data_IF_611815821864
#
_entry.id   IF_611815821864
#
_cell.length_a   1.000
_cell.length_b   1.000
_cell.length_c   1.000
_cell.angle_alpha   90.00
_cell.angle_beta   90.00
_cell.angle_gamma   90.00
#
_symmetry.space_group_name_H-M   'P 1'
#
loop_
_entity.id
_entity.type
_entity.pdbx_description
1 polymer ?
#
# COMPACT_ATOMS: atom_id res chain seq x y z
N UNK A 1 -10.14 -23.51 -12.09
CA UNK A 1 -9.39 -23.07 -11.40
C UNK A 1 -7.72 -24.17 -12.38
N UNK A 2 -7.34 -25.28 -13.01
CA UNK A 2 -6.62 -25.24 -13.45
C UNK A 2 -6.18 -24.16 -14.38
N UNK A 3 -6.82 -23.38 -14.99
CA UNK A 3 -6.51 -22.44 -16.19
C UNK A 3 -6.06 -21.23 -15.67
N UNK A 4 -6.46 -21.25 -14.43
CA UNK A 4 -5.97 -19.63 -13.16
C UNK A 4 -4.96 -20.12 -12.91
N UNK A 5 -4.27 -21.33 -12.57
CA UNK A 5 -2.52 -21.81 -11.76
C UNK A 5 -2.13 -21.54 -12.91
N UNK A 6 -2.33 -21.87 -14.62
CA UNK A 6 -1.66 -22.02 -15.24
C UNK A 6 -1.81 -20.24 -16.30
N UNK A 7 -2.14 -19.81 -16.02
CA UNK A 7 -2.21 -18.02 -16.14
C UNK A 7 -1.46 -17.51 -14.50
N UNK A 8 -1.39 -17.64 -13.71
CA UNK A 8 -0.66 -17.43 -12.57
C UNK A 8 0.70 -17.48 -12.87
N UNK A 9 1.49 -18.44 -13.32
CA UNK A 9 2.41 -19.24 -13.82
C UNK A 9 3.12 -18.35 -14.95
N UNK A 10 2.57 -17.82 -15.41
CA UNK A 10 2.37 -17.07 -16.86
C UNK A 10 3.01 -16.12 -17.01
N UNK A 11 4.06 -15.59 -18.07
CA UNK A 11 4.52 -14.29 -17.71
C UNK A 11 3.79 -13.04 -17.87
N UNK A 12 2.49 -13.40 -18.73
CA UNK A 12 1.58 -12.88 -19.37
C UNK A 12 0.91 -12.13 -17.36
N UNK A 13 1.31 -12.57 -16.19
CA UNK A 13 0.45 -12.36 -15.30
C UNK A 13 1.84 -11.78 -14.34
N UNK A 14 3.18 -10.92 -14.70
CA UNK A 14 4.16 -10.34 -14.37
C UNK A 14 3.73 -8.66 -14.22
N UNK A 15 3.36 -8.34 -13.68
CA UNK A 15 3.59 -7.16 -13.31
C UNK A 15 3.52 -6.82 -11.60
N UNK A 16 3.75 -5.19 -11.27
CA UNK A 16 3.58 -4.77 -10.12
C UNK A 16 2.65 -4.98 -8.76
N UNK A 17 1.45 -5.86 -9.31
CA UNK A 17 0.67 -6.26 -8.78
C UNK A 17 1.36 -7.12 -7.44
N UNK A 18 2.57 -8.13 -7.83
CA UNK A 18 3.20 -8.98 -7.20
C UNK A 18 3.70 -8.08 -5.79
N UNK A 19 4.07 -7.18 -5.98
CA UNK A 19 4.05 -6.33 -5.12
C UNK A 19 3.43 -5.79 -3.71
N UNK A 20 1.93 -5.23 -4.24
CA UNK A 20 0.71 -5.20 -3.45
C UNK A 20 0.59 -5.84 -2.34
N UNK A 21 0.00 -5.78 -1.43
CA UNK A 21 -0.40 -5.92 0.04
C UNK A 21 -1.48 -5.43 0.60
N UNK A 22 -3.26 -5.64 -0.03
CA UNK A 22 -4.00 -5.29 0.61
C UNK A 22 -4.37 -5.28 1.73
N UNK A 23 -4.76 -4.67 3.09
CA UNK A 23 -5.57 -4.84 4.43
C UNK A 23 -6.99 -4.66 3.89
N UNK A 24 -8.06 -5.46 4.32
CA UNK A 24 -9.35 -4.93 3.98
C UNK A 24 -9.86 -5.19 5.82
N UNK A 25 -10.25 -3.90 6.53
CA UNK A 25 -10.79 -4.02 7.99
C UNK A 25 -12.15 -3.49 7.81
N UNK A 26 -12.95 -4.61 8.51
CA UNK A 26 -14.67 -4.08 8.93
C UNK A 26 -14.75 -2.82 10.27
N UNK A 27 -15.44 -2.12 10.07
CA UNK A 27 -15.42 -1.50 11.27
C UNK A 27 -16.36 -2.08 12.66
N UNK A 28 -16.64 -1.02 13.74
CA UNK A 28 -16.94 -1.57 14.42
C UNK A 28 -16.25 -2.21 15.89
N UNK A 29 -17.01 -2.99 17.17
CA UNK A 29 -16.11 -3.48 17.94
C UNK A 29 -15.18 -2.71 18.82
N UNK A 30 -15.62 -1.06 18.54
CA UNK A 30 -14.49 -0.79 19.08
C UNK A 30 -12.90 -0.60 18.62
N UNK A 31 -13.42 -0.57 17.12
CA UNK A 31 -12.24 -0.52 15.96
C UNK A 31 -11.50 -1.65 16.11
N UNK A 32 -11.74 -2.67 16.40
CA UNK A 32 -10.50 -3.75 16.89
C UNK A 32 -10.32 -4.51 15.85
N UNK A 33 -10.95 -4.84 14.59
CA UNK A 33 -10.58 -5.16 13.21
C UNK A 33 -9.43 -4.01 12.71
N UNK A 34 -9.68 -3.00 12.52
CA UNK A 34 -8.37 -2.47 12.28
C UNK A 34 -7.33 -1.76 13.50
N UNK A 35 -7.31 -2.10 14.86
CA UNK A 35 -6.29 -1.66 15.74
C UNK A 35 -5.88 -2.54 15.97
N UNK A 36 -6.28 -3.76 16.14
CA UNK A 36 -5.95 -4.83 16.56
C UNK A 36 -5.41 -5.91 15.41
N UNK A 37 -6.53 -6.07 15.01
CA UNK A 37 -6.19 -7.03 13.71
C UNK A 37 -5.18 -6.85 12.78
N UNK A 38 -5.82 -5.73 11.53
CA UNK A 38 -4.90 -5.19 10.90
C UNK A 38 -3.58 -4.42 10.50
N UNK A 39 -4.15 -3.32 11.16
CA UNK A 39 -2.70 -2.22 11.50
C UNK A 39 -1.49 -2.90 11.98
N UNK A 40 -1.43 -3.37 12.56
CA UNK A 40 -0.18 -4.27 13.47
C UNK A 40 0.67 -4.83 12.19
N UNK A 41 -0.59 -5.73 11.65
CA UNK A 41 0.19 -6.24 10.64
C UNK A 41 0.86 -5.73 9.41
N UNK A 42 -0.26 -4.84 9.09
CA UNK A 42 0.18 -3.43 7.65
C UNK A 42 1.81 -3.07 8.22
N UNK A 43 1.87 -2.43 9.69
CA UNK A 43 2.92 -1.51 9.78
C UNK A 43 4.22 -2.43 9.80
N UNK A 44 3.99 -3.79 10.55
CA UNK A 44 5.38 -4.60 10.65
C UNK A 44 6.03 -4.71 9.19
N UNK A 45 4.45 -5.09 7.92
CA UNK A 45 5.36 -5.48 6.95
C UNK A 45 5.97 -4.22 6.40
N UNK A 46 5.22 -3.13 6.34
CA UNK A 46 6.00 -1.98 5.76
C UNK A 46 7.46 -1.97 6.13
N UNK A 47 7.98 -2.24 7.50
CA UNK A 47 9.21 -2.33 8.42
C UNK A 47 9.87 -3.35 7.84
N UNK A 48 9.24 -4.66 7.87
CA UNK A 48 10.53 -5.86 7.81
C UNK A 48 10.14 -6.29 6.26
N UNK A 49 9.49 -5.56 5.36
CA UNK A 49 9.53 -6.11 4.12
C UNK A 49 8.92 -4.93 2.86
N UNK A 50 9.78 -4.39 3.18
CA UNK A 50 9.58 -2.61 2.46
C UNK A 50 9.51 -2.74 0.95
N UNK A 51 9.86 -4.11 0.11
CA UNK A 51 9.75 -3.81 -1.49
C UNK A 51 8.10 -4.12 -1.48
N UNK A 52 7.53 -4.68 -0.56
CA UNK A 52 5.70 -4.92 -0.58
C UNK A 52 5.24 -3.26 -0.39
N UNK A 53 4.56 -3.14 -1.10
CA UNK A 53 3.40 -1.93 -1.25
C UNK A 53 2.05 -2.07 -0.33
N UNK A 54 2.06 -1.64 0.97
CA UNK A 54 0.67 -2.06 1.51
C UNK A 54 -0.42 -0.74 1.06
N UNK A 55 -1.45 -1.13 0.89
CA UNK A 55 -2.04 -0.71 0.29
C UNK A 55 -3.75 -0.79 1.43
N UNK A 56 -4.59 0.14 2.12
CA UNK A 56 -5.54 -0.20 3.21
C UNK A 56 -6.62 0.34 2.59
N UNK A 57 -7.64 -0.36 2.88
CA UNK A 57 -9.12 -0.13 2.67
C UNK A 57 -9.84 -1.01 4.08
N UNK A 58 -9.96 0.48 5.18
CA UNK A 58 -10.69 -0.04 6.06
C UNK A 58 -12.47 0.65 5.72
N UNK A 59 -13.43 -0.06 6.32
CA UNK A 59 -14.65 0.52 5.86
C UNK A 59 -14.55 1.84 6.55
N UNK A 60 -14.05 2.30 7.83
CA UNK A 60 -14.37 3.07 8.59
C UNK A 60 -13.50 4.05 7.68
N UNK A 61 -12.85 4.37 6.72
CA UNK A 61 -12.24 5.35 5.84
C UNK A 61 -13.42 5.81 4.50
N UNK A 62 -14.89 5.05 4.84
CA UNK A 62 -15.71 5.45 3.73
C UNK A 62 -16.87 5.50 4.23
N UNK A 63 -17.59 6.35 3.39
CA UNK A 63 -18.94 6.71 4.47
C UNK A 63 -19.79 5.54 4.15
N UNK A 64 -21.01 5.25 4.83
CA UNK A 64 -22.13 4.53 4.87
C UNK A 64 -23.11 5.23 4.89
N UNK A 65 -23.91 4.53 3.94
CA UNK A 65 -25.47 5.07 3.69
C UNK A 65 -26.57 4.23 4.06
N UNK A 66 -27.84 4.52 4.21
CA UNK A 66 -28.55 3.45 4.66
C UNK A 66 -29.34 3.04 3.31
N UNK A 67 -29.98 2.14 3.17
CA UNK A 67 -30.43 1.38 1.98
C UNK A 67 -31.54 0.47 3.18
N UNK A 68 -32.23 0.05 1.83
CA UNK A 68 -33.57 -0.65 2.13
C UNK A 68 -33.31 -2.27 2.79
N UNK A 69 -31.91 -2.71 2.48
CA UNK A 69 -31.40 -4.08 2.78
C UNK A 69 -30.80 -3.52 4.29
N UNK A 70 -30.49 -2.49 4.86
CA UNK A 70 -29.10 -1.93 5.70
C UNK A 70 -28.05 -1.54 5.28
N UNK A 71 -27.16 -0.98 6.43
CA UNK A 71 -26.48 -0.24 5.73
C UNK A 71 -25.49 -0.31 4.17
N UNK A 72 -24.79 0.07 3.66
CA UNK A 72 -24.13 -0.07 2.90
C UNK A 72 -22.87 0.94 2.81
N UNK A 73 -21.76 0.44 2.12
CA UNK A 73 -21.02 1.35 1.58
C UNK A 73 -19.98 1.10 0.26
N UNK A 74 -21.08 1.46 -0.90
CA UNK A 74 -20.16 1.73 -2.11
C UNK A 74 -19.26 2.09 -2.23
N UNK A 75 -18.39 2.89 -1.44
CA UNK A 75 -17.47 3.74 -1.71
C UNK A 75 -16.05 2.47 -1.63
N UNK A 76 -16.20 1.93 -0.18
CA UNK A 76 -15.75 0.59 -0.25
C UNK A 76 -15.47 -0.19 -0.63
N UNK A 77 -16.67 -0.68 -1.18
CA UNK A 77 -16.71 -1.79 -2.17
C UNK A 77 -16.12 -1.04 -3.81
N UNK A 78 -16.34 -0.33 -3.78
CA UNK A 78 -15.56 0.28 -5.40
C UNK A 78 -13.53 0.15 -5.13
N UNK A 79 -13.55 0.42 -3.84
CA UNK A 79 -12.38 0.27 -3.28
C UNK A 79 -11.30 -0.92 -3.09
N UNK A 80 -12.67 -2.49 -3.02
CA UNK A 80 -12.25 -3.51 -2.38
C UNK A 80 -12.11 -4.11 -4.04
N UNK A 81 -13.13 -3.41 -4.79
CA UNK A 81 -12.91 -3.91 -6.20
C UNK A 81 -11.58 -3.36 -6.80
N UNK A 82 -11.60 -2.19 -6.58
CA UNK A 82 -10.13 -1.51 -7.77
C UNK A 82 -8.93 -2.54 -7.08
N UNK A 83 -8.86 -2.59 -5.63
CA UNK A 83 -7.90 -3.47 -5.10
C UNK A 83 -7.55 -5.41 -5.72
N UNK A 84 -8.13 -5.53 -5.65
CA UNK A 84 -8.47 -7.09 -6.72
C UNK A 84 -8.09 -6.48 -8.61
N UNK A 85 -9.09 -5.60 -8.88
CA UNK A 85 -9.32 -5.61 -10.36
C UNK A 85 -7.68 -5.52 -10.78
N UNK A 86 -6.96 -4.67 -9.96
CA UNK A 86 -5.66 -3.68 -10.32
C UNK A 86 -4.65 -4.87 -9.76
N UNK A 87 -5.25 -6.10 -9.02
CA UNK A 87 -3.97 -7.03 -8.49
C UNK A 87 -4.16 -6.81 -7.19
N UNK A 88 -3.73 -7.70 -6.25
CA UNK A 88 -2.71 -7.49 -5.39
C UNK A 88 -2.40 -8.92 -4.67
N UNK A 89 -1.19 -9.05 -4.27
CA UNK A 89 -0.22 -10.41 -4.19
C UNK A 89 -1.26 -11.52 -3.17
N UNK A 90 -1.56 -10.19 -1.87
CA UNK A 90 -2.16 -10.54 -0.88
C UNK A 90 -3.44 -10.10 -0.53
N UNK A 91 -4.85 -10.59 -0.40
CA UNK A 91 -5.65 -9.42 0.20
C UNK A 91 -6.01 -10.25 1.63
N UNK A 92 -6.07 -9.49 2.30
CA UNK A 92 -6.15 -9.81 3.86
C UNK A 92 -6.98 -9.32 4.34
N UNK A 93 -8.28 -9.75 4.68
CA UNK A 93 -9.94 -8.91 5.23
C UNK A 93 -9.86 -9.42 6.44
N UNK A 94 -9.66 -8.90 7.57
CA UNK A 94 -10.60 -8.88 9.34
C UNK A 94 -11.59 -8.21 9.53
N UNK A 95 -12.84 -9.45 9.99
CA UNK A 95 -14.10 -8.47 9.65
C UNK A 95 -15.29 -9.31 10.55
N UNK A 96 -16.39 -9.08 10.44
CA UNK A 96 -17.12 -9.97 10.34
C UNK A 96 -17.84 -9.97 8.81
N UNK A 97 -18.79 -11.38 8.80
CA UNK A 97 -19.07 -11.45 7.50
C UNK A 97 -19.35 -12.92 8.02
N UNK A 98 -20.07 -13.52 6.32
CA UNK A 98 -20.65 -15.17 5.97
C UNK A 98 -20.23 -15.50 4.41
N UNK A 99 -21.62 -16.74 4.57
CA UNK A 99 -21.30 -17.44 3.38
C UNK A 99 -21.41 -16.65 2.01
N UNK A 100 -22.40 -15.46 2.28
CA UNK A 100 -22.72 -14.12 1.43
C UNK A 100 -21.69 -13.15 0.92
N UNK A 101 -20.50 -12.75 1.97
CA UNK A 101 -20.37 -11.45 1.95
C UNK A 101 -19.02 -11.04 3.18
N UNK A 102 -18.99 -9.73 3.11
CA UNK A 102 -18.10 -9.43 4.10
C UNK A 102 -18.55 -8.35 5.21
N UNK A 103 -18.98 -8.06 5.50
CA UNK A 103 -19.59 -7.23 6.83
C UNK A 103 -21.15 -7.21 6.53
N UNK A 104 -21.71 -6.56 7.49
CA UNK A 104 -23.13 -6.14 7.66
C UNK A 104 -23.81 -5.10 6.61
N UNK A 105 -22.51 -4.09 6.10
CA UNK A 105 -22.57 -3.23 5.09
C UNK A 105 -22.40 -4.11 3.80
N UNK A 106 -22.58 -4.88 4.02
CA UNK A 106 -22.92 -6.04 2.50
C UNK A 106 -21.26 -5.68 1.44
N UNK A 107 -20.22 -5.28 1.89
CA UNK A 107 -18.76 -5.08 1.15
C UNK A 107 -18.36 -6.35 0.60
N UNK A 108 -17.81 -6.72 -0.90
CA UNK A 108 -17.53 -8.31 -1.21
C UNK A 108 -18.39 -8.77 -1.31
N UNK A 109 -19.92 -8.72 -1.72
CA UNK A 109 -21.11 -9.38 -1.45
C UNK A 109 -20.32 -10.82 -2.98
N UNK A 110 -21.30 -11.90 -3.13
CA UNK A 110 -21.25 -12.91 -3.71
C UNK A 110 -21.54 -12.18 -5.71
N UNK A 111 -21.92 -11.22 -5.48
CA UNK A 111 -22.41 -10.43 -6.64
C UNK A 111 -21.18 -9.87 -6.87
N UNK A 112 -20.18 -8.95 -6.22
CA UNK A 112 -19.32 -8.61 -6.68
C UNK A 112 -18.25 -9.45 -7.05
N UNK A 113 -17.97 -10.47 -6.21
CA UNK A 113 -17.27 -11.37 -6.39
C UNK A 113 -17.21 -12.33 -8.00
N UNK A 114 -18.54 -12.72 -8.53
CA UNK A 114 -18.97 -12.95 -10.01
C UNK A 114 -18.55 -12.48 -10.99
N UNK A 115 -18.17 -10.65 -10.50
CA UNK A 115 -18.51 -9.60 -12.05
C UNK A 115 -16.63 -9.54 -11.90
N UNK A 116 -15.55 -9.82 -10.81
CA UNK A 116 -14.32 -10.15 -11.09
C UNK A 116 -13.51 -10.23 -12.09
N UNK A 117 -12.62 -9.78 -13.09
CA UNK A 117 -12.02 -9.96 -14.29
C UNK A 117 -10.51 -9.90 -14.29
N UNK A 118 -10.16 -9.51 -12.98
CA UNK A 118 -8.53 -9.88 -13.26
C UNK A 118 -7.88 -11.12 -13.11
N UNK A 119 -8.39 -11.81 -14.47
CA UNK A 119 -7.74 -12.53 -15.24
C UNK A 119 -6.01 -13.58 -15.21
N UNK A 120 -5.05 -12.31 -15.18
CA UNK A 120 -3.83 -12.43 -15.18
C UNK A 120 -3.26 -11.64 -13.66
N UNK A 121 -4.16 -11.62 -12.52
CA UNK A 121 -3.55 -11.07 -11.60
C UNK A 121 -4.57 -11.51 -10.21
N UNK A 122 -4.83 -12.37 -10.40
CA UNK A 122 -5.90 -13.47 -9.17
C UNK A 122 -5.07 -13.50 -8.17
N UNK A 123 -5.75 -12.93 -6.86
CA UNK A 123 -5.21 -12.68 -5.37
C UNK A 123 -4.96 -13.78 -4.84
N UNK A 124 -4.37 -13.80 -3.68
CA UNK A 124 -4.47 -14.67 -2.81
C UNK A 124 -5.24 -14.24 -1.56
N UNK A 125 -6.29 -14.67 -0.80
CA UNK A 125 -7.20 -14.20 -0.20
C UNK A 125 -6.94 -14.80 1.16
N UNK A 126 -6.22 -14.23 2.21
CA UNK A 126 -6.38 -14.53 3.69
C UNK A 126 -7.83 -14.13 4.17
N UNK A 127 -8.88 -14.77 4.73
CA UNK A 127 -10.15 -14.10 5.58
C UNK A 127 -10.08 -14.21 6.39
N UNK A 128 -10.25 -13.83 7.56
CA UNK A 128 -10.29 -13.87 9.26
C UNK A 128 -11.95 -13.21 9.33
N UNK A 129 -13.01 -14.18 8.89
CA UNK A 129 -14.20 -13.77 9.44
C UNK A 129 -15.02 -14.89 9.36
N UNK A 130 -16.26 -14.83 9.42
CA UNK A 130 -16.96 -16.41 9.83
C UNK A 130 -17.61 -17.13 8.31
N UNK A 131 -17.66 -18.04 8.77
CA UNK A 131 -17.60 -19.34 7.19
C UNK A 131 -17.90 -18.42 5.97
N UNK A 132 -17.13 -17.89 5.41
CA UNK A 132 -17.41 -17.12 3.86
C UNK A 132 -16.61 -18.68 3.36
N UNK A 133 -15.99 -19.09 3.50
CA UNK A 133 -16.18 -20.49 2.55
C UNK A 133 -16.46 -21.71 2.58
N UNK A 134 -17.78 -21.97 3.60
CA UNK A 134 -18.76 -22.95 3.79
C UNK A 134 -18.69 -23.27 2.35
N UNK A 135 -18.16 -24.97 1.94
CA UNK A 135 -18.20 -25.22 0.92
C UNK A 135 -18.50 -26.97 0.60
N UNK A 136 -19.47 -27.31 2.28
CA UNK A 136 -20.09 -28.62 2.28
C UNK A 136 -21.66 -28.80 2.06
N UNK A 137 -21.92 -27.32 1.57
CA UNK A 137 -23.55 -27.40 1.68
C UNK A 137 -23.86 -27.27 0.34
N UNK A 138 -25.06 -28.30 -0.27
CA UNK A 138 -25.40 -28.76 -2.20
C UNK A 138 -25.81 -27.39 -2.19
N UNK A 139 -26.74 -27.06 -1.41
CA UNK A 139 -27.86 -26.48 -1.83
C UNK A 139 -27.24 -24.64 -2.30
N UNK A 140 -26.02 -24.70 -1.54
CA UNK A 140 -25.13 -23.06 -1.79
C UNK A 140 -24.00 -22.81 -2.07
N UNK A 141 -23.47 -22.24 -3.04
CA UNK A 141 -22.21 -22.25 -3.61
C UNK A 141 -21.71 -20.46 -2.48
N UNK A 142 -20.73 -20.49 -1.72
CA UNK A 142 -20.35 -19.88 -0.72
C UNK A 142 -19.70 -18.25 -1.88
N UNK A 143 -19.73 -17.25 -1.25
CA UNK A 143 -18.68 -16.13 -1.65
C UNK A 143 -17.26 -16.37 -1.94
N UNK A 144 -16.61 -17.59 -0.64
CA UNK A 144 -15.44 -17.86 -0.95
C UNK A 144 -15.38 -18.65 -1.71
N UNK A 145 -15.61 -19.85 -2.27
CA UNK A 145 -15.92 -21.05 -3.05
C UNK A 145 -16.04 -20.44 -4.30
N UNK A 146 -16.97 -19.25 -4.66
CA UNK A 146 -17.03 -18.38 -6.06
C UNK A 146 -16.08 -17.59 -6.18
N UNK A 147 -15.53 -17.44 -5.58
CA UNK A 147 -14.29 -16.85 -6.15
C UNK A 147 -13.01 -17.33 -6.55
N UNK A 148 -12.81 -18.81 -5.80
CA UNK A 148 -12.09 -19.62 -6.22
C UNK A 148 -12.43 -20.37 -7.44
N UNK A 149 -13.74 -20.80 -8.06
CA UNK A 149 -13.96 -21.78 -9.20
C UNK A 149 -14.70 -21.23 -9.74
N UNK A 150 -16.30 -20.31 -9.75
CA UNK A 150 -16.90 -20.05 -10.88
C UNK A 150 -16.43 -18.42 -11.38
N UNK A 151 -15.38 -17.83 -11.61
CA UNK A 151 -15.31 -16.81 -11.99
C UNK A 151 -14.21 -17.16 -12.88
N UNK A 152 -13.64 -16.26 -13.94
CA UNK A 152 -12.33 -16.01 -14.04
C UNK A 152 -11.29 -15.26 -13.83
N UNK A 153 -11.68 -14.29 -13.12
CA UNK A 153 -10.66 -13.79 -12.54
C UNK A 153 -11.06 -14.15 -10.86
N UNK A 154 -11.04 -13.62 -9.79
CA UNK A 154 -11.14 -14.09 -8.49
C UNK A 154 -9.96 -14.17 -7.46
N UNK A 155 -9.86 -15.36 -6.76
CA UNK A 155 -8.78 -15.86 -5.98
C UNK A 155 -8.27 -17.10 -6.91
N UNK A 156 -6.57 -17.02 -6.72
CA UNK A 156 -6.35 -17.80 -6.86
C UNK A 156 -5.86 -18.84 -6.09
N UNK A 157 -6.49 -18.84 -4.37
CA UNK A 157 -6.67 -19.55 -3.70
C UNK A 157 -6.75 -18.76 -2.08
N UNK A 158 -7.03 -19.45 -0.97
CA UNK A 158 -7.79 -19.01 -0.22
C UNK A 158 -7.59 -19.50 1.27
N UNK A 159 -7.06 -18.93 1.56
CA UNK A 159 -6.54 -19.62 3.44
C UNK A 159 -7.78 -18.51 4.50
N UNK A 160 -8.97 -19.21 4.75
CA UNK A 160 -10.16 -18.95 5.17
C UNK A 160 -11.01 -19.58 5.72
N UNK A 161 -11.98 -19.13 6.46
CA UNK A 161 -12.84 -20.22 7.81
C UNK A 161 -14.12 -20.84 6.79
N UNK A 162 -14.53 -21.72 7.21
CA UNK A 162 -15.25 -22.46 6.67
C UNK A 162 -16.59 -22.88 7.61
N UNK A 163 -16.70 -22.28 8.48
CA UNK A 163 -17.43 -22.24 9.96
C UNK A 163 -17.38 -21.08 10.99
N UNK A 164 -17.97 -20.28 11.24
CA UNK A 164 -18.23 -19.52 12.82
C UNK A 164 -16.90 -19.61 13.36
N UNK A 165 -16.15 -18.39 14.12
CA UNK A 165 -15.37 -18.30 14.59
C UNK A 165 -14.92 -16.96 15.16
N UNK A 166 -13.63 -16.76 16.16
CA UNK A 166 -14.06 -15.35 17.46
C UNK A 166 -12.71 -14.88 17.00
N UNK A 167 -12.90 -13.35 16.72
CA UNK A 167 -12.02 -12.19 16.09
C UNK A 167 -10.39 -12.63 16.64
N UNK A 168 -10.76 -12.77 17.89
CA UNK A 168 -8.96 -13.09 18.98
C UNK A 168 -8.78 -14.09 18.39
N UNK A 169 -9.02 -15.56 17.78
CA UNK A 169 -8.62 -16.12 17.61
C UNK A 169 -7.99 -16.08 15.89
N UNK A 170 -8.88 -15.12 15.24
CA UNK A 170 -8.64 -14.39 13.94
C UNK A 170 -7.39 -13.56 13.91
N UNK A 171 -7.26 -13.11 14.70
CA UNK A 171 -5.80 -11.91 15.00
C UNK A 171 -4.69 -13.25 15.23
N UNK A 172 -4.57 -14.37 16.04
CA UNK A 172 -3.72 -14.79 16.14
C UNK A 172 -2.99 -15.68 14.74
N UNK A 173 -3.86 -16.13 14.30
CA UNK A 173 -3.77 -17.05 12.83
C UNK A 173 -3.44 -15.81 11.77
N UNK A 174 -3.92 -14.75 11.17
CA UNK A 174 -3.30 -13.59 10.96
C UNK A 174 -2.01 -13.18 10.97
N UNK A 175 -1.80 -12.92 12.51
CA UNK A 175 -0.23 -13.00 12.51
C UNK A 175 0.80 -13.99 12.39
N UNK A 176 0.55 -15.54 12.79
CA UNK A 176 1.28 -16.28 12.35
C UNK A 176 1.29 -16.11 10.72
N UNK A 177 0.30 -16.23 10.55
CA UNK A 177 0.18 -15.99 8.68
C UNK A 177 1.29 -15.31 7.98
N UNK A 178 1.19 -14.11 8.13
CA UNK A 178 2.04 -12.80 8.14
C UNK A 178 3.62 -13.38 8.26
N UNK A 179 3.98 -14.19 9.56
CA UNK A 179 5.13 -14.67 10.20
C UNK A 179 6.14 -15.56 9.25
N UNK A 180 4.85 -16.49 8.33
CA UNK A 180 5.48 -17.48 7.43
C UNK A 180 5.52 -17.33 5.95
N UNK A 181 4.52 -16.49 5.86
CA UNK A 181 4.31 -16.42 4.64
C UNK A 181 5.35 -15.75 3.09
N UNK A 182 5.91 -14.85 4.07
CA UNK A 182 7.24 -14.22 3.68
C UNK A 182 8.45 -15.13 4.02
N UNK A 183 8.61 -16.17 4.76
CA UNK A 183 9.95 -16.54 5.23
C UNK A 183 10.10 -17.88 4.59
N UNK A 184 11.28 -18.01 3.96
CA UNK A 184 11.73 -19.05 3.62
C UNK A 184 11.75 -20.20 4.03
N UNK A 185 11.30 -21.62 3.63
CA UNK A 185 11.45 -23.10 3.90
C UNK A 185 12.51 -23.56 3.05
N UNK A 186 13.25 -24.42 3.55
CA UNK A 186 14.69 -24.47 3.21
C UNK A 186 15.50 -23.93 2.17
N UNK A 187 15.67 -22.53 2.02
CA UNK A 187 16.10 -21.86 1.17
C UNK A 187 14.99 -21.31 -0.14
N UNK A 188 14.08 -21.88 -0.21
CA UNK A 188 13.04 -21.37 -1.17
C UNK A 188 11.45 -20.51 -0.45
N UNK A 189 10.94 -19.92 -1.30
CA UNK A 189 9.47 -19.58 -0.15
C UNK A 189 8.58 -20.63 -0.28
N UNK A 190 7.61 -20.36 0.46
CA UNK A 190 7.07 -21.58 1.29
C UNK A 190 5.86 -21.98 0.22
N UNK A 191 5.92 -23.12 0.08
CA UNK A 191 4.29 -23.45 -0.93
C UNK A 191 3.39 -23.06 0.13
N UNK A 192 1.43 -22.76 -0.35
CA UNK A 192 0.41 -22.47 -0.01
C UNK A 192 0.07 -23.83 1.21
N UNK A 193 0.63 -25.16 0.46
CA UNK A 193 0.67 -25.73 2.01
C UNK A 193 1.66 -26.13 2.99
N UNK A 194 2.80 -25.64 2.95
CA UNK A 194 3.63 -25.54 4.01
C UNK A 194 2.87 -24.30 4.58
N UNK A 195 2.85 -23.03 4.54
CA UNK A 195 1.86 -21.79 4.91
C UNK A 195 1.03 -22.19 5.89
N UNK A 196 0.19 -22.71 5.28
CA UNK A 196 -1.15 -23.09 5.81
C UNK A 196 -0.64 -24.11 7.22
N UNK A 197 -0.06 -25.21 7.14
CA UNK A 197 1.00 -25.99 8.00
C UNK A 197 1.25 -25.42 9.64
N UNK A 198 2.10 -24.19 9.08
CA UNK A 198 2.98 -23.56 9.74
C UNK A 198 2.18 -22.62 10.24
N UNK A 199 1.32 -22.03 9.66
CA UNK A 199 0.28 -20.94 10.52
C UNK A 199 -0.85 -21.62 11.44
N UNK A 200 -1.36 -22.65 11.20
CA UNK A 200 -2.23 -23.23 11.85
C UNK A 200 -1.40 -24.16 13.01
N UNK A 201 -0.13 -24.99 12.93
CA UNK A 201 0.39 -25.17 14.44
C UNK A 201 1.29 -24.19 14.97
N UNK A 202 1.60 -22.64 14.49
CA UNK A 202 2.22 -21.46 15.31
C UNK A 202 1.00 -20.67 15.79
N UNK A 203 -0.23 -20.58 15.39
CA UNK A 203 -1.05 -19.89 15.82
C UNK A 203 -1.74 -20.28 17.16
N UNK A 204 -2.73 -21.19 17.32
CA UNK A 204 -3.66 -21.54 18.46
C UNK A 204 -4.24 -22.74 18.50
N UNK A 205 -4.56 -23.56 19.33
CA UNK A 205 -5.55 -24.86 19.32
C UNK A 205 -6.53 -24.79 19.61
N UNK A 206 -7.41 -25.50 18.81
CA UNK A 206 -9.24 -25.86 18.86
C UNK A 206 -10.11 -25.81 17.44
N UNK A 207 -11.33 -25.32 17.96
CA UNK A 207 -12.25 -25.74 16.73
C UNK A 207 -12.06 -24.12 15.80
N UNK A 208 -11.67 -23.12 16.51
CA UNK A 208 -11.33 -21.65 15.97
C UNK A 208 -10.04 -22.40 14.66
N UNK A 209 -9.14 -22.88 15.02
CA UNK A 209 -7.94 -23.22 14.26
C UNK A 209 -8.56 -24.30 13.23
N UNK A 210 -9.52 -25.36 13.55
CA UNK A 210 -9.88 -26.48 12.76
C UNK A 210 -10.98 -26.04 11.43
N UNK A 211 -11.26 -24.75 12.00
CA UNK A 211 -12.23 -24.00 10.86
C UNK A 211 -11.49 -23.33 10.05
N UNK A 212 -10.29 -23.14 9.91
CA UNK A 212 -9.22 -22.68 8.73
C UNK A 212 -9.32 -23.68 7.80
N UNK A 213 -9.41 -23.22 6.87
CA UNK A 213 -8.77 -24.56 5.68
C UNK A 213 -8.25 -23.37 4.28
N UNK A 214 -7.30 -24.11 3.38
CA UNK A 214 -6.84 -23.92 2.36
C UNK A 214 -7.60 -24.17 1.55
N UNK A 215 -8.03 -23.63 0.59
CA UNK A 215 -8.64 -23.60 -0.79
C UNK A 215 -8.33 -23.33 -1.89
N UNK A 216 -7.79 -24.05 -2.58
CA UNK A 216 -6.21 -24.05 -3.87
C UNK A 216 -5.81 -24.82 -4.01
N UNK A 217 -4.49 -24.80 -4.53
CA UNK A 217 -3.45 -26.13 -4.84
C UNK A 217 -2.62 -25.72 -3.62
N UNK A 218 -2.64 -26.84 -2.71
CA UNK A 218 -1.19 -26.66 -1.99
C UNK A 218 0.32 -27.03 -2.36
N UNK A 219 0.50 -27.21 -3.33
CA UNK A 219 1.83 -27.43 -4.32
C UNK A 219 2.23 -25.59 -4.63
N UNK A 220 0.87 -25.16 -4.96
CA UNK A 220 1.57 -23.98 -5.60
C UNK A 220 2.19 -22.75 -4.63
N UNK A 221 3.12 -21.91 -5.02
CA UNK A 221 3.48 -20.71 -4.13
C UNK A 221 2.76 -19.34 -4.75
N UNK A 222 2.95 -18.66 -3.81
CA UNK A 222 2.57 -17.18 -4.34
C UNK A 222 3.64 -16.82 -5.36
N UNK A 223 3.29 -15.89 -6.56
CA UNK A 223 3.88 -14.84 -7.41
C UNK A 223 5.00 -13.91 -6.33
N UNK A 224 6.18 -15.01 -5.68
CA UNK A 224 7.07 -13.94 -4.71
C UNK A 224 8.21 -13.52 -5.93
N UNK A 225 8.67 -12.78 -5.79
CA UNK A 225 9.84 -12.00 -7.27
C UNK A 225 10.70 -12.83 -6.16
N UNK A 226 11.58 -13.41 -7.55
CA UNK A 226 12.76 -13.94 -7.46
C UNK A 226 14.25 -13.75 -7.17
N UNK A 227 14.31 -12.20 -7.80
CA UNK A 227 15.61 -11.59 -7.54
C UNK A 227 15.22 -10.06 -6.96
N UNK A 228 16.46 -9.28 -7.40
CA UNK A 228 16.17 -8.10 -6.15
C UNK A 228 16.57 -6.89 -7.53
N UNK A 229 15.74 -5.68 -7.25
CA UNK A 229 16.13 -4.36 -8.21
C UNK A 229 16.20 -3.41 -6.92
N UNK A 230 17.09 -2.38 -7.71
CA UNK A 230 17.59 -1.70 -6.49
C UNK A 230 18.36 -0.31 -7.39
N UNK A 231 17.52 0.80 -6.66
CA UNK A 231 18.41 2.14 -7.01
C UNK A 231 19.74 2.35 -6.54
N UNK A 232 20.66 2.64 -7.25
CA UNK A 232 21.84 2.42 -6.98
C UNK A 232 22.33 4.66 -6.89
N UNK A 233 21.72 5.55 -8.00
CA UNK A 233 22.32 6.38 -7.77
C UNK A 233 20.76 7.10 -8.02
N UNK A 234 20.86 8.59 -7.57
CA UNK A 234 19.82 9.40 -7.59
C UNK A 234 20.83 10.70 -7.87
N UNK A 235 20.23 11.28 -9.10
CA UNK A 235 20.91 12.46 -9.65
C UNK A 235 22.97 12.69 -9.71
N UNK A 236 22.61 11.23 -10.38
CA UNK A 236 24.34 10.84 -10.60
C UNK A 236 24.95 10.82 -9.15
N UNK A 237 24.46 10.54 -8.18
CA UNK A 237 25.21 9.86 -6.87
C UNK A 237 24.75 9.06 -5.89
N UNK A 238 25.70 8.28 -5.59
CA UNK A 238 25.55 7.21 -4.86
C UNK A 238 24.05 7.48 -3.89
N UNK A 239 23.16 6.24 -4.25
CA UNK A 239 21.71 6.48 -3.12
C UNK A 239 22.28 6.41 -1.75
N UNK A 240 23.23 5.92 -1.37
CA UNK A 240 23.62 6.04 0.46
C UNK A 240 24.53 6.42 0.35
N UNK A 241 24.44 7.99 -0.04
CA UNK A 241 25.54 9.24 0.48
C UNK A 241 24.56 10.86 -0.55
N UNK A 242 23.78 10.35 -1.16
CA UNK A 242 22.72 11.00 -2.09
C UNK A 242 21.98 11.90 -0.52
N UNK A 243 22.10 12.96 -0.39
CA UNK A 243 21.54 14.22 0.71
C UNK A 243 19.93 14.49 -0.23
N UNK A 244 19.80 14.18 -1.91
CA UNK A 244 18.70 14.70 -2.74
C UNK A 244 17.27 14.82 -1.94
N UNK A 245 16.67 15.73 -2.01
CA UNK A 245 15.41 15.28 -2.20
C UNK A 245 14.60 15.91 -3.42
N UNK A 246 13.34 14.49 -3.61
CA UNK A 246 12.75 14.70 -4.29
C UNK A 246 11.38 16.12 -3.95
N UNK A 247 12.20 17.30 -4.95
CA UNK A 247 11.60 18.55 -4.62
C UNK A 247 10.66 18.91 -6.03
N UNK A 248 9.33 19.18 -5.62
CA UNK A 248 8.54 19.72 -7.41
C UNK A 248 9.04 20.47 -7.63
N UNK A 249 8.67 19.84 -8.97
CA UNK A 249 9.08 20.43 -10.70
C UNK A 249 10.68 20.29 -10.95
N UNK A 250 11.69 19.58 -9.68
CA UNK A 250 12.58 19.06 -9.96
C UNK A 250 12.53 18.08 -11.60
N UNK A 251 13.56 17.85 -12.48
CA UNK A 251 14.15 16.76 -12.47
C UNK A 251 14.99 15.49 -11.91
N UNK A 252 14.49 14.51 -11.90
CA UNK A 252 15.68 13.91 -11.32
C UNK A 252 15.82 12.49 -11.99
N UNK A 253 16.97 11.68 -11.89
CA UNK A 253 17.37 11.18 -12.77
C UNK A 253 17.76 10.09 -11.77
N UNK A 254 16.97 8.65 -12.00
CA UNK A 254 17.48 7.35 -11.79
C UNK A 254 18.34 6.60 -11.99
N UNK A 255 19.06 5.59 -11.41
CA UNK A 255 20.46 4.79 -12.03
C UNK A 255 19.95 3.38 -11.48
N UNK A 256 19.70 2.17 -11.62
CA UNK A 256 19.71 1.20 -10.84
C UNK A 256 19.42 -0.54 -11.76
N UNK A 257 19.85 -1.32 -10.99
CA UNK A 257 20.34 -3.00 -11.13
C UNK A 257 18.99 -3.58 -10.73
N UNK A 258 19.21 -4.65 -11.42
CA UNK A 258 18.76 -5.82 -10.78
C UNK A 258 20.20 -6.92 -10.86
N UNK A 259 19.62 -7.61 -9.61
CA UNK A 259 20.98 -8.57 -8.87
C UNK A 259 20.37 -9.95 -9.09
N UNK A 260 20.70 -11.34 -9.22
CA UNK A 260 20.74 -12.36 -8.57
C UNK A 260 20.47 -12.57 -7.16
N UNK A 261 20.07 -13.74 -6.61
CA UNK A 261 20.01 -14.05 -5.05
C UNK A 261 21.15 -14.31 -4.81
N UNK A 262 22.43 -14.20 -5.29
CA UNK A 262 23.26 -14.17 -4.59
C UNK A 262 24.53 -12.63 -4.33
N UNK A 263 23.55 -11.75 -4.71
CA UNK A 263 23.83 -9.90 -4.85
C UNK A 263 24.46 -9.65 -5.94
N UNK A 264 25.34 -10.42 -6.80
CA UNK A 264 25.66 -10.10 -7.99
C UNK A 264 24.69 -9.86 -9.15
N UNK A 265 25.04 -9.01 -10.45
CA UNK A 265 24.37 -7.95 -11.19
C UNK A 265 23.52 -9.05 -11.89
N UNK A 266 22.48 -9.35 -12.38
CA UNK A 266 22.30 -10.42 -13.57
C UNK A 266 22.56 -9.61 -14.95
N UNK A 267 23.56 -9.67 -15.21
CA UNK A 267 24.18 -9.39 -16.68
C UNK A 267 22.86 -10.02 -17.68
N UNK A 268 22.13 -11.26 -17.53
CA UNK A 268 21.63 -11.36 -18.29
C UNK A 268 20.42 -11.32 -18.41
N UNK A 269 19.61 -10.39 -17.70
CA UNK A 269 18.20 -9.98 -17.61
C UNK A 269 18.24 -8.52 -18.13
N UNK A 270 17.13 -8.81 -19.24
CA UNK A 270 16.53 -7.55 -20.57
C UNK A 270 15.28 -7.71 -20.34
N UNK A 271 14.41 -7.03 -20.34
CA UNK A 271 13.41 -6.55 -19.71
C UNK A 271 12.77 -5.36 -19.60
N UNK A 272 11.44 -5.03 -18.61
CA UNK A 272 11.60 -4.04 -18.01
C UNK A 272 11.15 -3.55 -16.89
N UNK A 273 11.44 -2.77 -16.46
CA UNK A 273 11.13 -2.52 -14.55
C UNK A 273 9.99 -1.26 -14.81
N UNK A 274 9.39 -1.18 -13.70
CA UNK A 274 8.07 -0.07 -13.23
C UNK A 274 8.44 0.26 -11.98
N UNK A 275 8.92 1.39 -11.81
CA UNK A 275 9.39 2.60 -11.08
C UNK A 275 8.03 3.35 -10.52
N UNK A 276 7.18 3.17 -9.18
CA UNK A 276 6.49 3.77 -8.68
C UNK A 276 7.02 4.79 -7.59
N UNK A 277 7.30 5.86 -7.73
CA UNK A 277 7.79 6.79 -6.68
C UNK A 277 6.33 7.01 -5.76
N UNK A 278 6.81 6.88 -4.87
CA UNK A 278 5.04 6.94 -3.66
C UNK A 278 5.93 8.46 -2.36
N UNK A 279 4.52 9.17 -2.89
CA UNK A 279 5.07 10.36 -1.64
C UNK A 279 5.40 9.41 0.26
N UNK A 280 5.11 11.08 0.87
CA UNK A 280 5.49 10.34 2.14
C UNK A 280 4.01 9.47 2.68
N UNK A 281 3.71 9.14 3.55
CA UNK A 281 2.55 8.52 4.51
C UNK A 281 1.88 9.96 4.75
N UNK A 282 0.57 10.16 4.57
CA UNK A 282 -0.72 10.84 4.94
C UNK A 282 -1.14 10.44 5.91
N UNK A 283 -1.72 11.07 7.11
CA UNK A 283 -2.76 10.77 8.77
C UNK A 283 -4.02 11.20 7.53
N UNK A 284 -4.58 9.93 7.96
CA UNK A 284 -6.17 9.26 8.16
C UNK A 284 -6.79 9.41 9.40
N UNK A 285 -7.85 10.13 9.17
CA UNK A 285 -8.58 9.85 10.70
C UNK A 285 -9.60 9.01 9.95
N UNK A 286 -10.33 7.63 11.13
CA UNK A 286 -11.50 7.19 10.67
C UNK A 286 -12.30 7.87 11.24
N UNK A 287 -13.78 7.64 10.09
CA UNK A 287 -15.40 8.18 10.31
C UNK A 287 -15.52 7.31 11.58
N UNK A 288 -15.66 6.54 12.60
CA UNK A 288 -16.14 6.17 13.08
C UNK A 288 -17.67 5.95 12.83
N UNK A 289 -18.03 5.16 11.68
CA UNK A 289 -19.32 5.32 11.60
C UNK A 289 -19.69 4.17 12.49
N UNK A 290 -19.82 3.74 13.26
CA UNK A 290 -20.36 2.56 14.71
C UNK A 290 -20.20 3.27 15.66
N UNK A 291 -21.60 2.90 16.82
CA UNK A 291 -22.04 4.07 17.88
C UNK A 291 -20.83 3.27 19.20
N UNK A 292 -19.98 1.95 19.15
CA UNK A 292 -18.83 2.45 20.23
C UNK A 292 -17.27 2.58 19.36
N UNK A 293 -17.65 3.22 17.86
CA UNK A 293 -15.88 3.17 17.71
C UNK A 293 -15.20 4.37 17.81
N UNK A 294 -13.82 4.67 17.62
CA UNK A 294 -12.90 5.57 17.85
C UNK A 294 -12.86 6.36 16.59
N UNK A 295 -12.39 7.78 16.33
CA UNK A 295 -11.96 7.87 15.36
C UNK A 295 -10.49 8.22 15.32
N UNK A 296 -9.61 7.05 15.44
CA UNK A 296 -7.97 7.09 15.41
C UNK A 296 -7.73 7.49 14.24
N UNK A 297 -6.64 7.90 14.38
CA UNK A 297 -5.95 8.04 12.84
C UNK A 297 -4.58 7.22 12.46
N UNK A 298 -4.61 6.65 11.51
CA UNK A 298 -3.81 5.75 10.67
C UNK A 298 -3.04 6.24 9.86
N UNK A 299 -1.46 5.97 9.40
CA UNK A 299 -1.08 6.59 8.17
C UNK A 299 -1.36 5.69 6.58
N UNK A 300 -1.28 6.06 5.98
CA UNK A 300 -1.90 5.43 4.23
C UNK A 300 -0.59 6.24 3.61
N UNK A 301 -0.07 5.10 2.69
CA UNK A 301 0.85 6.01 1.58
C UNK A 301 0.44 5.37 0.36
N UNK A 302 -0.73 6.55 -0.13
CA UNK A 302 -1.65 6.16 -1.70
C UNK A 302 -1.22 7.49 -2.86
N UNK A 303 -0.28 8.45 -2.02
CA UNK A 303 0.06 9.05 -3.25
C UNK A 303 0.83 9.18 -4.28
N UNK A 304 1.07 9.19 -5.51
CA UNK A 304 1.80 8.67 -6.04
C UNK A 304 2.54 9.98 -6.72
N UNK A 305 4.16 10.31 -7.04
CA UNK A 305 4.81 11.54 -7.30
C UNK A 305 5.14 10.93 -8.88
N UNK A 306 5.24 9.76 -9.02
CA UNK A 306 6.11 9.07 -10.22
C UNK A 306 5.41 7.58 -10.31
N UNK A 307 5.11 7.21 -11.46
CA UNK A 307 4.61 5.55 -12.05
C UNK A 307 4.76 5.55 -13.55
N UNK A 308 5.86 4.97 -13.93
CA UNK A 308 6.22 4.69 -14.95
C UNK A 308 7.48 3.46 -15.98
N UNK A 309 7.73 3.24 -17.09
CA UNK A 309 8.87 2.00 -16.87
C UNK A 309 10.09 2.63 -17.33
N UNK A 310 11.26 2.06 -17.54
CA UNK A 310 12.50 2.03 -18.00
C UNK A 310 12.59 0.26 -18.95
N UNK A 311 13.50 0.49 -19.42
CA UNK A 311 14.01 -0.43 -20.41
C UNK A 311 15.31 -0.80 -19.32
N UNK A 312 15.26 -2.48 -18.92
CA UNK A 312 16.41 -2.93 -18.37
C UNK A 312 17.32 -3.56 -19.59
N UNK A 313 18.63 -3.47 -19.44
CA UNK A 313 19.61 -3.71 -20.40
C UNK A 313 20.86 -4.47 -19.24
N UNK A 314 21.13 -5.87 -19.86
CA UNK A 314 22.20 -6.52 -18.82
C UNK A 314 22.36 -6.29 -17.25
N UNK A 315 20.75 -6.20 -17.31
CA UNK A 315 20.96 -6.17 -15.59
C UNK A 315 20.75 -4.87 -15.03
N UNK A 316 21.09 -3.61 -16.10
CA UNK A 316 21.09 -2.35 -15.49
C UNK A 316 20.25 -1.31 -16.30
N UNK A 317 19.13 -0.41 -15.62
CA UNK A 317 18.31 0.72 -16.11
C UNK A 317 18.59 2.12 -15.70
N UNK A 318 18.25 2.69 -16.49
CA UNK A 318 18.22 3.98 -16.38
C UNK A 318 16.53 5.35 -16.40
N UNK A 319 16.20 5.88 -15.57
CA UNK A 319 14.99 6.58 -15.99
C UNK A 319 15.06 8.00 -15.40
N UNK A 320 14.41 9.06 -15.89
CA UNK A 320 14.13 10.23 -15.79
C UNK A 320 12.66 10.65 -15.57
N UNK A 321 12.10 11.23 -14.65
CA UNK A 321 11.24 12.20 -14.21
C UNK A 321 10.83 13.51 -13.61
N UNK A 322 10.25 13.99 -13.73
CA UNK A 322 9.83 15.91 -13.50
C UNK A 322 8.80 15.46 -11.74
N UNK A 323 9.16 16.01 -10.83
CA UNK A 323 8.30 15.80 -9.75
C UNK A 323 7.02 16.72 -10.08
N UNK A 324 6.00 16.28 -9.69
CA UNK A 324 4.94 16.92 -10.01
C UNK A 324 4.91 18.57 -8.81
N UNK A 325 4.38 19.47 -9.48
CA UNK A 325 3.77 20.44 -8.32
C UNK A 325 3.40 20.60 -7.30
N UNK A 326 2.16 20.11 -6.77
CA UNK A 326 1.25 19.09 -6.08
C UNK A 326 1.76 18.38 -4.64
N UNK A 327 2.72 17.69 -4.53
CA UNK A 327 3.89 17.16 -3.47
C UNK A 327 3.08 18.31 -2.70
N UNK A 328 3.19 17.48 -1.08
CA UNK A 328 3.06 18.35 0.07
C UNK A 328 4.62 18.58 0.26
N UNK A 329 4.87 19.92 0.64
CA UNK A 329 6.12 20.32 0.94
C UNK A 329 6.89 20.28 2.49
N UNK A 330 6.33 19.63 2.82
CA UNK A 330 7.13 19.29 4.49
C UNK A 330 7.65 17.76 3.85
N UNK A 331 9.25 18.21 4.46
CA UNK A 331 9.82 16.73 4.46
C UNK A 331 9.17 15.92 5.09
N UNK A 332 9.59 14.68 4.57
CA UNK A 332 9.29 13.46 4.71
C UNK A 332 9.99 12.20 4.19
N UNK A 333 10.04 11.40 4.72
CA UNK A 333 9.98 9.73 3.70
C UNK A 333 9.33 9.23 2.47
N UNK A 334 9.64 9.47 1.40
CA UNK A 334 8.94 8.93 -0.01
C UNK A 334 9.66 7.53 -0.12
N UNK A 335 8.67 6.74 -1.33
CA UNK A 335 9.34 5.32 -1.42
C UNK A 335 9.15 5.27 -2.64
N UNK A 336 10.27 4.42 -3.32
CA UNK A 336 10.51 4.15 -4.48
C UNK A 336 10.22 2.48 -4.55
N UNK A 337 9.46 2.34 -5.21
CA UNK A 337 8.97 0.37 -5.39
C UNK A 337 9.15 0.13 -6.58
N UNK A 338 10.30 -1.14 -6.49
CA UNK A 338 10.74 -1.42 -8.15
C UNK A 338 9.88 -3.02 -8.38
N UNK A 339 9.64 -3.04 -9.33
CA UNK A 339 9.18 -4.71 -10.36
C UNK A 339 9.82 -4.67 -11.49
N UNK A 340 10.45 -5.15 -11.70
CA UNK A 340 11.26 -5.84 -13.05
C UNK A 340 10.61 -7.13 -13.92
N UNK A 341 10.38 -7.61 -15.09
CA UNK A 341 9.97 -8.51 -15.31
C UNK A 341 10.80 -8.40 -16.79
N UNK A 342 11.66 -9.72 -16.66
CA UNK A 342 12.05 -10.85 -17.97
C UNK A 342 11.15 -11.52 -18.73
N UNK A 343 10.35 -11.09 -19.38
CA UNK A 343 9.14 -12.14 -20.04
C UNK A 343 9.96 -13.85 -20.88
N UNK A 344 10.83 -13.44 -21.38
CA UNK A 344 11.32 -14.60 -22.28
C UNK A 344 12.49 -15.02 -20.98
N UNK A 345 12.91 -15.06 -20.56
CA UNK A 345 13.93 -15.71 -19.54
C UNK A 345 12.74 -16.06 -18.33
N UNK A 346 12.00 -15.62 -18.77
CA UNK A 346 10.98 -16.14 -17.34
C UNK A 346 11.49 -15.60 -15.78
N UNK A 347 12.09 -14.64 -15.73
CA UNK A 347 12.49 -14.36 -14.32
C UNK A 347 11.54 -12.45 -13.90
N UNK A 348 11.46 -11.82 -12.84
CA UNK A 348 11.50 -11.03 -12.18
C UNK A 348 11.95 -10.64 -10.85
N UNK A 349 12.03 -9.57 -10.57
CA UNK A 349 12.63 -8.98 -9.32
C UNK A 349 11.67 -7.71 -8.42
N UNK A 350 12.12 -7.70 -7.71
CA UNK A 350 11.42 -6.70 -6.66
C UNK A 350 12.18 -5.85 -5.72
N UNK A 351 12.35 -4.84 -5.48
CA UNK A 351 12.73 -4.08 -4.14
C UNK A 351 12.45 -2.78 -3.87
N UNK A 352 12.64 -2.25 -3.07
CA UNK A 352 12.39 -0.99 -2.62
C UNK A 352 13.58 0.20 -2.33
N UNK A 353 13.45 1.42 -2.20
CA UNK A 353 14.45 2.49 -1.69
C UNK A 353 13.67 3.72 -1.15
N UNK A 354 14.37 4.01 -0.26
CA UNK A 354 13.40 5.05 0.58
C UNK A 354 14.18 6.48 -0.06
N UNK A 355 13.84 7.71 0.13
CA UNK A 355 13.99 9.47 -1.01
C UNK A 355 13.58 9.62 0.46
N UNK A 356 14.12 10.62 0.40
CA UNK A 356 13.56 12.37 0.68
C UNK A 356 12.63 13.03 0.08
N UNK A 357 11.37 13.32 0.16
CA UNK A 357 10.51 14.17 0.01
C UNK A 357 10.11 15.11 -0.11
N UNK A 358 10.02 16.44 -0.34
CA UNK A 358 9.38 17.57 -0.06
C UNK A 358 10.09 19.16 -0.74
N UNK A 359 9.88 19.93 -0.20
CA UNK A 359 10.19 21.05 -0.72
C UNK A 359 9.98 21.77 -2.17
N UNK A 360 10.02 23.04 -2.29
CA UNK A 360 9.80 23.59 -3.82
C UNK A 360 11.35 23.75 -4.35
N UNK A 361 11.41 23.62 -5.65
CA UNK A 361 12.60 24.24 -6.52
C UNK A 361 12.42 25.72 -6.96
N UNK A 362 13.53 26.34 -6.40
CA UNK A 362 13.48 27.98 -6.26
C UNK A 362 14.55 27.89 -7.37
N UNK A 363 14.49 27.77 -8.95
CA UNK A 363 16.09 28.56 -9.07
C UNK A 363 16.06 29.92 -9.01
N UNK A 364 16.78 30.12 -7.88
CA UNK A 364 17.73 31.62 -7.65
C UNK A 364 18.06 31.99 -9.57
N UNK A 365 17.51 33.37 -9.48
CA UNK A 365 18.57 33.52 -10.78
C UNK A 365 20.16 33.83 -10.64
N UNK A 366 20.86 33.64 -11.35
CA UNK A 366 22.13 34.10 -10.60
C UNK A 366 22.07 35.41 -10.24
N UNK A 367 22.44 35.49 -8.42
CA UNK A 367 22.04 36.66 -8.17
C UNK A 367 23.78 37.40 -8.41
N UNK A 368 24.01 38.26 -9.32
CA UNK A 368 24.94 39.12 -9.19
C UNK A 368 24.68 39.93 -8.18
N UNK A 369 24.21 39.78 -6.85
CA UNK A 369 24.25 40.87 -5.75
C UNK A 369 24.68 40.50 -4.23
N UNK A 370 25.51 41.07 -4.34
CA UNK A 370 26.85 41.26 -2.59
C UNK A 370 25.83 41.00 -1.41
N UNK A 371 27.17 40.36 -0.47
CA UNK A 371 26.50 39.62 0.81
C UNK A 371 25.97 40.19 1.86
N UNK A 372 25.27 41.96 1.44
CA UNK A 372 24.24 42.45 2.24
C UNK A 372 23.05 42.77 2.46
N UNK A 373 22.46 41.59 1.68
CA UNK A 373 21.16 41.62 2.17
C UNK A 373 19.94 40.22 2.44
N UNK A 374 19.38 40.84 3.96
CA UNK A 374 18.57 39.47 4.35
C UNK A 374 17.14 39.56 3.66
N UNK A 375 16.68 38.12 3.24
CA UNK A 375 15.43 38.10 2.14
C UNK A 375 14.65 37.27 3.49
N UNK A 376 13.16 37.62 3.18
CA UNK A 376 12.08 37.09 3.87
C UNK A 376 11.18 37.07 2.63
N UNK A 377 10.67 35.76 3.02
CA UNK A 377 9.59 35.60 1.83
C UNK A 377 8.45 34.84 3.03
N UNK A 378 7.21 35.78 2.56
CA UNK A 378 5.82 35.79 3.47
C UNK A 378 4.83 35.86 2.20
N UNK A 379 3.99 34.47 2.30
CA UNK A 379 2.64 34.19 1.08
C UNK A 379 2.88 34.90 -0.13
N UNK A 380 3.72 34.45 -0.49
CA UNK A 380 4.16 34.78 -2.37
C UNK A 380 5.06 35.64 -2.29
N UNK A 381 5.57 36.43 -1.43
CA UNK A 381 5.88 37.95 -1.49
C UNK A 381 7.19 37.89 -1.06
N UNK A 382 8.17 38.51 -1.76
CA UNK A 382 9.73 38.89 -1.50
C UNK A 382 9.71 39.95 -1.01
N UNK A 383 9.87 40.74 0.14
CA UNK A 383 10.36 41.59 0.86
C UNK A 383 12.37 41.67 1.10
N UNK A 384 12.67 42.63 0.41
CA UNK A 384 14.50 43.14 0.24
C UNK A 384 14.09 44.72 1.90
N UNK A 385 15.07 43.77 2.30
CA UNK A 385 15.81 44.96 3.53
C UNK A 385 16.90 45.26 3.19
N UNK A 386 17.53 46.63 2.90
CA UNK A 386 18.50 46.74 2.92
C UNK A 386 19.37 47.24 4.40
N UNK A 387 20.53 46.85 5.05
CA UNK A 387 20.93 47.32 6.20
C UNK A 387 21.62 48.10 6.63
N UNK A 388 21.53 48.46 5.26
CA UNK A 388 22.93 50.03 5.36
C UNK A 388 21.53 51.51 6.08
N UNK A 389 20.89 51.47 7.19
CA UNK A 389 21.15 52.52 8.19
C UNK A 389 20.19 52.17 9.45
N UNK A 390 21.22 52.68 10.36
CA UNK A 390 20.84 52.57 12.09
C UNK A 390 20.40 51.25 12.64
N UNK A 391 21.59 51.33 13.60
CA UNK A 391 21.12 50.34 14.73
C UNK A 391 19.41 50.23 15.28
N UNK A 392 18.55 49.64 14.92
CA UNK A 392 17.61 49.25 15.18
C UNK A 392 17.30 48.02 16.18
N UNK A 393 16.67 48.36 17.46
CA UNK A 393 16.77 47.19 18.79
C UNK A 393 15.70 45.98 17.52
N UNK A 394 15.50 44.49 17.90
CA UNK A 394 14.62 44.08 17.59
C UNK A 394 13.07 43.73 17.88
N UNK A 395 12.70 44.98 18.83
CA UNK A 395 11.31 45.58 19.37
C UNK A 395 10.32 46.61 17.68
N UNK A 396 11.26 46.54 17.07
CA UNK A 396 10.36 47.65 15.76
C UNK A 396 9.73 46.99 14.85
N UNK A 397 10.14 45.67 14.37
CA UNK A 397 9.71 44.66 13.89
C UNK A 397 8.57 44.50 14.16
N UNK A 398 8.46 43.90 15.68
CA UNK A 398 7.08 43.54 15.63
C UNK A 398 5.63 45.12 16.20
N UNK A 399 6.30 46.40 16.37
CA UNK A 399 5.05 46.96 16.40
C UNK A 399 4.25 47.49 14.40
N UNK A 400 5.10 47.31 13.68
CA UNK A 400 4.76 47.15 11.61
C UNK A 400 3.79 46.26 11.92
N UNK A 401 3.28 45.02 12.81
CA UNK A 401 2.83 43.85 12.71
C UNK A 401 1.49 44.00 13.21
N UNK A 402 1.21 45.00 14.18
CA UNK A 402 -0.42 45.37 14.86
C UNK A 402 -1.31 46.20 14.14
N UNK A 403 -0.83 46.97 13.01
CA UNK A 403 -1.38 47.54 12.37
C UNK A 403 -1.75 47.51 10.81
N UNK A 404 -1.58 46.51 10.35
CA UNK A 404 -2.08 46.01 9.21
C UNK A 404 -2.98 44.48 9.56
N UNK A 405 -3.88 44.62 10.45
CA UNK A 405 -4.73 43.52 10.44
C UNK A 405 -6.22 44.73 11.20
N UNK A 406 -6.93 44.20 10.00
CA UNK A 406 -8.29 45.12 9.97
C UNK A 406 -9.20 44.69 11.29
N UNK A 407 -9.35 45.72 12.41
CA UNK A 407 -10.06 44.98 13.35
C UNK A 407 -11.74 45.29 12.91
N UNK A 408 -12.52 43.99 13.82
CA UNK A 408 -13.41 43.65 13.20
C UNK A 408 -14.54 44.76 14.29
N UNK A 409 -15.57 45.50 13.46
CA UNK A 409 -16.60 46.55 13.94
C UNK A 409 -17.60 45.31 15.28
N UNK A 410 -17.12 45.74 16.45
CA UNK A 410 -18.00 45.71 17.63
C UNK A 410 -19.42 45.57 17.36
N UNK A 411 -20.20 45.72 17.66
CA UNK A 411 -21.76 46.61 18.23
C UNK A 411 -22.31 45.64 18.63
N UNK A 412 -22.53 46.47 20.06
CA UNK A 412 -23.40 45.95 20.95
C UNK A 412 -24.75 45.92 20.90
N UNK A 413 -25.47 45.05 21.41
CA UNK A 413 -26.32 45.06 22.34
C UNK A 413 -28.02 45.41 21.25
N UNK A 414 -29.06 44.55 21.60
CA UNK A 414 -30.52 44.30 22.20
C UNK A 414 -30.63 43.05 22.28
#
# INVERSE_FOLDING_TARGET
MVDKLITYDSPAAYGKWRNRVTFVADDGDANEHVLSSTEPLANDLITRRPAYNVHKVYLDMYPQVAGAGGQNSPAATRAIDEAIEQGSLIVNYAGHGGVRGWTDEQIFTKSDVLNLENVTRPTFMLTATCDFSTYDDPEFDSAGEVALTNVTGGAIGLLTTTRVVISTFNRFLNERFFAVVFAPVNGRMPRLGDVMALTKNGSQAGDNNRNFSLLGDPSARLAYPEQSAAIRQLNGKAIATATDTLRALSRVDLAGDITTAAGAIDAGFNGKVQVTVFEKPSTVTLLGNELNDGRPTIAVQRDIIYDGQASVRNGEFKLTFVVPKDINYSFGQGKISLYAADTIRRADASGATYAAVGAFWITRPPTRYHPTSACLWIQSRLYLGDLRAHQLRLSAVCAMITALIPRAPASATK
#
